data_IF_758824144089
#
_entry.id   IF_758824144089
#
_cell.length_a   1.000
_cell.length_b   1.000
_cell.length_c   1.000
_cell.angle_alpha   90.00
_cell.angle_beta   90.00
_cell.angle_gamma   90.00
#
_symmetry.space_group_name_H-M   'P 1'
#
loop_
_entity.id
_entity.type
_entity.pdbx_description
1 polymer ?
#
# COMPACT_ATOMS: atom_id res chain seq x y z
N UNK A 1 -8.47 20.00 21.88
CA UNK A 1 -8.15 19.86 20.59
C UNK A 1 -7.73 18.56 20.56
N UNK A 2 -7.61 17.40 19.92
CA UNK A 2 -7.11 16.30 19.65
C UNK A 2 -6.60 16.30 18.40
N UNK A 3 -4.89 16.43 17.81
CA UNK A 3 -4.01 16.58 17.17
C UNK A 3 -4.52 15.63 15.94
N UNK A 4 -4.98 15.63 14.80
CA UNK A 4 -5.63 14.94 13.82
C UNK A 4 -3.83 13.67 13.61
N UNK A 5 -3.79 12.41 13.37
CA UNK A 5 -3.10 11.98 12.94
C UNK A 5 -2.83 11.10 11.71
N UNK A 6 -2.33 12.62 10.84
CA UNK A 6 -2.33 12.39 9.50
C UNK A 6 -1.29 11.51 9.11
N UNK A 7 -0.92 10.66 8.09
CA UNK A 7 -0.46 9.78 7.29
C UNK A 7 -0.32 10.26 5.57
N UNK A 8 0.84 10.43 5.47
CA UNK A 8 1.21 10.62 4.16
C UNK A 8 2.19 9.53 3.63
N UNK A 9 1.14 9.29 2.42
CA UNK A 9 1.82 8.32 1.73
C UNK A 9 2.00 7.81 0.15
N UNK A 10 2.43 6.87 -0.54
CA UNK A 10 2.61 6.76 -1.72
C UNK A 10 3.39 5.31 -1.83
N UNK A 11 3.26 4.91 -2.62
CA UNK A 11 3.32 3.32 -3.41
C UNK A 11 4.05 3.15 -4.57
N UNK A 12 4.49 1.84 -5.20
CA UNK A 12 5.77 2.27 -5.62
C UNK A 12 5.16 0.81 -6.75
N UNK A 13 4.82 -0.09 -7.91
CA UNK A 13 4.62 -1.16 -8.67
C UNK A 13 5.39 -1.40 -9.48
N UNK A 14 5.04 -2.88 -9.63
CA UNK A 14 5.67 -3.41 -10.54
C UNK A 14 4.60 -4.52 -11.38
N UNK A 15 5.32 -5.22 -12.44
CA UNK A 15 5.01 -5.97 -13.62
C UNK A 15 4.89 -5.65 -14.49
N UNK A 16 3.68 -6.57 -15.50
CA UNK A 16 3.33 -6.75 -16.65
C UNK A 16 2.28 -5.06 -16.32
N UNK A 17 2.70 -4.06 -17.32
CA UNK A 17 1.41 -3.33 -17.13
C UNK A 17 1.29 -2.57 -15.83
N UNK A 18 2.20 -2.37 -14.93
CA UNK A 18 1.58 -2.06 -13.77
C UNK A 18 1.16 -0.93 -13.54
N UNK A 19 0.42 -0.72 -14.15
CA UNK A 19 -0.90 0.33 -14.06
C UNK A 19 -2.27 -0.39 -13.74
N UNK A 20 -2.37 -1.70 -13.65
CA UNK A 20 -3.68 -2.44 -13.08
C UNK A 20 -3.55 -3.77 -12.42
N UNK A 21 -4.31 -3.17 -11.20
CA UNK A 21 -3.80 -4.02 -9.98
C UNK A 21 -3.71 -5.49 -10.36
N UNK A 22 -4.50 -5.97 -11.58
CA UNK A 22 -4.50 -7.48 -11.85
C UNK A 22 -3.37 -8.09 -12.51
N UNK A 23 -2.34 -7.23 -12.87
CA UNK A 23 -1.49 -7.46 -13.94
C UNK A 23 -0.30 -7.21 -13.17
N UNK A 24 -0.16 -6.30 -11.60
CA UNK A 24 0.99 -5.79 -11.28
C UNK A 24 0.84 -6.00 -9.54
N UNK A 25 1.60 -5.71 -9.05
CA UNK A 25 1.63 -5.93 -7.36
C UNK A 25 2.55 -4.75 -6.79
N UNK A 26 2.87 -4.60 -5.37
CA UNK A 26 3.26 -3.26 -4.74
C UNK A 26 4.61 -3.95 -4.29
N UNK A 27 5.91 -2.74 -5.35
CA UNK A 27 6.96 -3.43 -4.63
C UNK A 27 7.25 -2.61 -3.44
N UNK A 28 6.64 -1.67 -2.96
CA UNK A 28 7.01 -0.32 -2.02
C UNK A 28 5.59 -0.13 -1.43
N UNK A 29 5.83 0.93 -0.09
CA UNK A 29 4.57 1.27 0.67
C UNK A 29 5.30 2.22 1.52
N UNK A 30 5.64 3.25 0.79
CA UNK A 30 6.41 4.73 1.42
C UNK A 30 5.01 5.33 2.58
N UNK A 31 5.60 6.25 3.47
CA UNK A 31 5.01 6.66 4.83
C UNK A 31 5.75 7.24 5.14
N UNK A 32 5.34 8.39 6.16
CA UNK A 32 5.61 9.22 7.18
C UNK A 32 4.02 10.19 7.69
N UNK A 33 4.17 10.15 8.77
CA UNK A 33 3.51 10.94 9.89
C UNK A 33 3.17 12.67 10.13
N UNK A 34 2.43 13.18 9.31
CA UNK A 34 2.70 14.46 9.54
C UNK A 34 3.44 14.98 10.73
N UNK A 35 4.94 15.88 10.19
CA UNK A 35 5.79 16.64 11.40
C UNK A 35 6.60 15.84 11.71
N UNK A 36 6.58 14.24 11.29
CA UNK A 36 7.96 13.18 10.89
C UNK A 36 9.06 13.84 10.12
N UNK A 37 10.44 13.62 10.40
CA UNK A 37 11.34 13.92 9.45
C UNK A 37 11.40 13.17 8.92
N UNK A 38 11.33 11.94 9.19
CA UNK A 38 12.52 10.18 8.57
C UNK A 38 11.79 9.97 7.79
N UNK A 39 11.07 9.33 6.36
CA UNK A 39 9.90 8.86 6.34
C UNK A 39 10.37 7.00 5.98
N UNK A 40 9.36 6.14 6.31
CA UNK A 40 9.53 4.74 6.50
C UNK A 40 9.20 4.03 4.87
N UNK A 41 9.89 3.12 4.46
CA UNK A 41 9.60 2.13 3.78
C UNK A 41 9.33 0.88 3.48
N UNK A 42 7.90 0.39 3.35
CA UNK A 42 7.94 -0.97 3.66
C UNK A 42 8.42 -2.32 2.19
N UNK A 43 9.11 -2.55 2.28
CA UNK A 43 9.25 -3.09 0.64
C UNK A 43 9.19 -4.67 0.82
N UNK A 44 8.58 -4.87 -0.61
CA UNK A 44 8.16 -6.56 -0.55
C UNK A 44 9.00 -7.39 -0.37
N UNK A 45 10.54 -7.18 -0.66
CA UNK A 45 11.35 -8.52 -0.40
C UNK A 45 11.81 -8.30 0.84
N UNK A 46 11.45 -7.31 1.72
CA UNK A 46 11.43 -7.49 3.69
C UNK A 46 10.63 -8.87 4.20
N UNK A 47 9.90 -9.59 3.37
CA UNK A 47 9.20 -10.65 3.54
C UNK A 47 9.06 -11.35 3.40
N UNK A 48 9.75 -13.13 3.70
CA UNK A 48 9.80 -14.40 3.52
C UNK A 48 8.48 -15.00 2.64
N UNK A 49 9.44 -15.33 1.33
CA UNK A 49 8.26 -15.77 0.33
C UNK A 49 7.49 -14.59 -0.62
N UNK A 50 8.36 -13.70 -0.73
CA UNK A 50 7.93 -12.39 -1.27
C UNK A 50 7.78 -13.16 -2.73
N UNK A 51 8.72 -13.91 -3.25
CA UNK A 51 9.09 -14.11 -4.72
C UNK A 51 8.08 -15.11 -4.71
N UNK A 52 7.35 -16.32 -4.15
CA UNK A 52 6.32 -17.25 -4.58
C UNK A 52 5.26 -16.51 -5.18
N UNK A 53 5.11 -17.48 -6.21
CA UNK A 53 3.92 -16.93 -7.09
C UNK A 53 2.82 -16.96 -6.60
N UNK A 54 1.94 -16.07 -6.74
CA UNK A 54 0.27 -15.79 -6.50
C UNK A 54 -0.15 -15.80 -7.76
N UNK A 55 -1.18 -16.56 -7.80
CA UNK A 55 -2.41 -16.90 -9.06
C UNK A 55 -1.48 -16.23 -10.30
N UNK A 56 -1.18 -15.42 -11.11
CA UNK A 56 -0.22 -14.98 -11.87
C UNK A 56 0.30 -14.15 -12.14
N UNK A 57 0.94 -14.12 -10.51
CA UNK A 57 1.93 -12.83 -10.74
C UNK A 57 3.07 -13.80 -10.17
N UNK A 58 4.75 -13.47 -10.66
CA UNK A 58 5.34 -13.82 -9.79
C UNK A 58 6.06 -13.27 -8.12
N UNK A 59 4.92 -12.48 -7.63
CA UNK A 59 5.26 -12.12 -6.29
C UNK A 59 4.20 -12.20 -5.56
N UNK A 60 4.24 -11.95 -4.37
CA UNK A 60 3.36 -12.44 -3.13
C UNK A 60 3.34 -11.13 -2.08
N UNK A 61 2.54 -10.38 -2.73
CA UNK A 61 2.30 -8.73 -1.94
C UNK A 61 1.54 -8.56 -0.85
N UNK A 62 1.07 -9.81 -0.43
CA UNK A 62 -0.23 -9.90 0.79
C UNK A 62 0.62 -9.68 2.30
N UNK A 63 1.94 -10.10 2.69
CA UNK A 63 2.40 -9.76 3.81
C UNK A 63 2.67 -8.16 3.86
N UNK A 64 3.09 -7.37 2.56
CA UNK A 64 3.38 -5.87 2.69
C UNK A 64 1.88 -5.26 2.97
N UNK A 65 0.96 -5.55 2.16
CA UNK A 65 -0.37 -5.31 2.07
C UNK A 65 -1.14 -4.81 3.57
N UNK A 66 -0.61 -6.40 3.80
CA UNK A 66 -1.37 -6.38 5.56
C UNK A 66 -0.85 -5.52 6.75
N UNK A 67 0.50 -5.05 6.20
CA UNK A 67 1.85 -4.27 7.32
C UNK A 67 1.15 -3.12 7.05
N UNK A 68 1.42 -2.21 5.69
CA UNK A 68 0.55 -1.54 5.57
C UNK A 68 -1.18 -0.51 5.71
N UNK A 69 -1.73 -1.77 6.10
CA UNK A 69 -3.21 -1.73 6.19
C UNK A 69 -3.05 -1.49 7.54
N UNK A 70 -2.61 -2.00 8.43
CA UNK A 70 -2.29 -1.73 10.00
C UNK A 70 -1.97 -0.57 10.17
N UNK A 71 -0.95 0.00 9.50
CA UNK A 71 -0.70 1.70 9.17
C UNK A 71 -1.58 2.58 8.91
N UNK A 72 -2.23 2.12 7.90
CA UNK A 72 -3.35 2.70 7.70
C UNK A 72 -4.21 3.30 8.38
N UNK A 73 -5.01 2.10 8.86
CA UNK A 73 -5.76 1.68 10.21
C UNK A 73 -5.62 3.09 11.58
N UNK A 74 -4.46 3.33 11.56
CA UNK A 74 -4.21 4.08 12.62
C UNK A 74 -4.15 5.51 12.21
N UNK A 75 -4.39 6.04 10.85
CA UNK A 75 -4.48 7.36 10.86
C UNK A 75 -6.32 7.52 10.85
N UNK A 76 -6.04 9.10 10.96
CA UNK A 76 -7.29 9.82 11.28
C UNK A 76 -7.36 10.42 9.41
N UNK A 77 -6.11 10.15 8.88
CA UNK A 77 -6.24 11.01 7.49
C UNK A 77 -5.01 10.01 6.81
N UNK A 78 -5.89 10.20 5.66
CA UNK A 78 -4.96 9.40 4.46
C UNK A 78 -4.58 10.85 3.52
N UNK A 79 -3.24 11.36 3.05
CA UNK A 79 -2.63 11.98 2.31
C UNK A 79 -1.81 11.48 1.48
N UNK A 80 -2.27 11.77 -0.05
CA UNK A 80 -1.55 10.51 -0.84
C UNK A 80 -1.37 11.60 -2.21
N UNK A 81 -0.32 11.84 -3.11
CA UNK A 81 -0.64 12.52 -4.28
C UNK A 81 -1.09 11.53 -5.19
N UNK A 82 -2.00 12.80 -6.22
CA UNK A 82 -3.10 11.66 -6.84
C UNK A 82 -3.82 10.55 -6.64
N UNK A 83 -3.63 9.59 -4.78
CA UNK A 83 -3.96 8.66 -4.45
C UNK A 83 -5.38 8.85 -4.80
N UNK A 84 -5.86 9.39 -5.34
CA UNK A 84 -7.84 9.37 -5.53
C UNK A 84 -7.66 8.48 -6.87
N UNK A 85 -7.11 8.13 -8.13
CA UNK A 85 -6.84 7.71 -8.88
C UNK A 85 -6.21 6.84 -9.27
N UNK A 86 -4.95 6.63 -8.63
CA UNK A 86 -3.96 5.39 -8.54
C UNK A 86 -3.96 4.75 -7.31
N UNK A 87 -3.16 5.17 -6.59
CA UNK A 87 -2.51 4.77 -5.29
C UNK A 87 -3.73 3.63 -4.33
N UNK A 88 -4.76 4.76 -3.92
CA UNK A 88 -5.84 3.83 -3.39
C UNK A 88 -6.18 3.02 -3.86
N UNK A 89 -6.80 3.22 -5.41
CA UNK A 89 -7.61 2.18 -6.74
C UNK A 89 -6.77 0.96 -6.88
N UNK A 90 -4.88 1.42 -6.80
CA UNK A 90 -4.39 0.06 -6.88
C UNK A 90 -4.12 -0.95 -5.54
N UNK A 91 -4.36 0.02 -4.83
CA UNK A 91 -3.95 -0.63 -3.44
C UNK A 91 -5.18 -1.77 -3.50
N UNK A 92 -6.39 -0.85 -3.21
CA UNK A 92 -7.57 -1.74 -3.04
C UNK A 92 -8.10 -2.95 -3.79
N UNK A 93 -7.40 -2.80 -5.24
CA UNK A 93 -7.45 -3.97 -5.95
C UNK A 93 -6.59 -5.21 -5.45
N UNK A 94 -5.48 -5.02 -5.09
CA UNK A 94 -4.43 -5.79 -5.20
C UNK A 94 -4.90 -6.62 -3.30
N UNK A 95 -5.83 -5.26 -2.47
CA UNK A 95 -6.24 -6.27 -1.38
C UNK A 95 -6.94 -7.16 -1.72
N UNK A 96 -8.40 -6.85 -2.54
CA UNK A 96 -9.28 -8.05 -2.79
C UNK A 96 -8.81 -8.67 -3.62
N UNK A 97 -8.40 -8.81 -4.30
CA UNK A 97 -7.41 -10.07 -4.87
C UNK A 97 -6.44 -10.80 -3.98
N UNK A 98 -5.65 -10.51 -2.67
CA UNK A 98 -5.62 -10.97 -1.81
C UNK A 98 -6.15 -11.74 -0.67
N UNK A 99 -7.61 -11.44 -0.35
CA UNK A 99 -8.73 -11.61 0.26
C UNK A 99 -8.70 -10.83 1.52
N UNK A 100 -7.72 -9.29 0.99
CA UNK A 100 -7.59 -8.15 2.20
C UNK A 100 -8.97 -8.03 2.43
N UNK A 101 -9.05 -7.03 3.33
CA UNK A 101 -10.05 -5.60 3.50
C UNK A 101 -9.35 -4.52 2.78
N UNK A 102 -10.74 -4.01 2.23
CA UNK A 102 -10.16 -2.33 1.63
C UNK A 102 -9.28 -1.24 2.63
N UNK A 103 -8.54 -0.81 1.97
CA UNK A 103 -7.97 0.59 3.10
C UNK A 103 -8.92 1.59 3.75
N UNK A 104 -8.74 2.17 4.63
CA UNK A 104 -10.11 3.17 4.79
C UNK A 104 -10.06 4.23 3.36
N UNK A 105 -11.13 4.84 3.80
CA UNK A 105 -11.09 5.88 2.86
C UNK A 105 -10.08 7.46 2.80
N UNK A 106 -10.05 7.37 1.38
CA UNK A 106 -8.88 8.96 1.32
C UNK A 106 -9.68 9.59 1.60
N UNK A 107 -9.70 11.47 2.21
CA UNK A 107 -10.47 11.98 2.04
C UNK A 107 -9.89 13.78 0.97
#
# INVERSE_FOLDING_TARGET
MANPKVLIWDLETGGVNAFKADLGFILNFGYKWLGEEKVTVLKVSNYKDWFKKTRNLPVNDKPLLTAALKIMFQADMLVAHYGDRFDRRFFQGRCAIQGLVSPPPTI
#
